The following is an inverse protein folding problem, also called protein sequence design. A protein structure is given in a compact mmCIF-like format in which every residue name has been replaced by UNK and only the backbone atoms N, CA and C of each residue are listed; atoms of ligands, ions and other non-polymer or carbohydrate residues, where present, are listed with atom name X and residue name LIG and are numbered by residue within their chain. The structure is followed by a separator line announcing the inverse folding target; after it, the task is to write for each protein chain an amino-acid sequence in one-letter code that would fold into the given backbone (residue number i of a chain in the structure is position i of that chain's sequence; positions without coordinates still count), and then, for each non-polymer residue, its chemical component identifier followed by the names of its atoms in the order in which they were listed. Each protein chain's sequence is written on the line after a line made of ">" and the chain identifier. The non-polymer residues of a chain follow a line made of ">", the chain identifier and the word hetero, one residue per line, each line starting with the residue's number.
data_IF_821441037921
#
_entry.id   IF_821441037921
#
_cell.length_a   1.000
_cell.length_b   1.000
_cell.length_c   1.000
_cell.angle_alpha   90.00
_cell.angle_beta   90.00
_cell.angle_gamma   90.00
#
_symmetry.space_group_name_H-M   'P 1'
#
loop_
_entity.id
_entity.type
_entity.pdbx_description
1 polymer ?
#
# COMPACT_ATOMS: atom_id res chain seq x y z
N UNK A 1 -28.28 5.47 1.40
CA UNK A 1 -27.28 4.57 0.69
C UNK A 1 -26.01 5.45 -0.23
N UNK A 2 -26.11 6.41 -0.22
CA UNK A 2 -25.22 6.95 -1.87
C UNK A 2 -23.74 7.45 -0.83
N UNK A 3 -24.01 7.65 0.28
CA UNK A 3 -22.61 8.31 0.82
C UNK A 3 -21.69 7.00 1.56
N UNK A 4 -22.64 5.65 2.04
CA UNK A 4 -21.42 4.49 2.20
C UNK A 4 -20.84 3.60 0.81
N UNK A 5 -22.18 3.90 -0.11
CA UNK A 5 -21.38 3.41 -1.76
C UNK A 5 -20.52 4.25 -2.08
N UNK A 6 -20.34 5.59 -2.19
CA UNK A 6 -19.34 6.17 -2.22
C UNK A 6 -17.77 6.22 -1.44
N UNK A 7 -17.69 5.68 -0.06
CA UNK A 7 -17.10 4.61 0.41
C UNK A 7 -16.60 3.47 0.20
N UNK A 8 -17.22 2.60 -0.32
CA UNK A 8 -16.62 1.66 -0.53
C UNK A 8 -16.35 1.55 -2.16
N UNK A 9 -17.19 2.71 -2.75
CA UNK A 9 -16.57 2.40 -4.35
C UNK A 9 -15.08 2.96 -4.53
N UNK A 10 -14.81 4.02 -3.78
CA UNK A 10 -13.50 4.43 -3.39
C UNK A 10 -12.09 3.80 -2.97
N UNK A 11 -12.94 2.92 -1.93
CA UNK A 11 -11.78 1.99 -1.29
C UNK A 11 -11.23 0.76 -2.63
N UNK A 12 -12.30 0.56 -3.10
CA UNK A 12 -12.03 -0.63 -4.05
C UNK A 12 -11.38 0.16 -5.15
N UNK A 13 -11.49 1.54 -5.91
CA UNK A 13 -10.33 2.01 -6.57
C UNK A 13 -9.16 2.50 -6.28
N UNK A 14 -9.18 2.71 -5.10
CA UNK A 14 -7.87 3.36 -4.09
C UNK A 14 -7.29 2.10 -4.15
N UNK A 15 -7.97 0.78 -3.70
CA UNK A 15 -7.54 -0.70 -3.92
C UNK A 15 -6.00 -1.05 -4.87
N UNK A 16 -7.40 -0.92 -5.72
CA UNK A 16 -6.64 -1.26 -7.31
C UNK A 16 -5.37 -0.80 -7.54
N UNK A 17 -5.87 0.60 -7.58
CA UNK A 17 -4.34 1.72 -7.50
C UNK A 17 -3.26 1.91 -6.74
N UNK A 18 -3.35 2.10 -5.45
CA UNK A 18 -2.51 1.36 -4.42
C UNK A 18 -1.86 0.36 -4.97
N UNK A 19 -2.44 -1.31 -5.37
CA UNK A 19 -1.77 -2.30 -5.75
C UNK A 19 -1.11 -2.26 -6.85
N UNK A 20 -1.69 -1.43 -7.77
CA UNK A 20 -0.58 -1.09 -8.90
C UNK A 20 0.53 0.11 -9.11
N UNK A 21 0.07 0.84 -8.33
CA UNK A 21 1.53 1.83 -7.93
C UNK A 21 2.67 0.82 -6.76
N UNK A 22 2.05 -0.34 -5.98
CA UNK A 22 2.93 -0.96 -4.69
C UNK A 22 3.73 -1.53 -5.64
N UNK A 23 3.72 -2.04 -7.11
CA UNK A 23 4.25 -2.77 -7.95
C UNK A 23 5.53 -2.12 -8.39
N UNK A 24 4.67 -1.04 -9.33
CA UNK A 24 5.61 0.18 -9.69
C UNK A 24 6.83 0.93 -9.21
N UNK A 25 6.39 0.79 -7.44
CA UNK A 25 7.06 1.00 -6.83
C UNK A 25 8.11 0.39 -6.23
N UNK A 26 7.82 -0.95 -5.98
CA UNK A 26 8.38 -1.91 -5.98
C UNK A 26 9.82 -2.64 -6.29
N UNK A 27 9.43 -2.30 -8.08
CA UNK A 27 10.75 -2.27 -9.31
C UNK A 27 11.59 -0.62 -8.95
N UNK A 28 11.01 -0.31 -8.86
CA UNK A 28 11.71 1.30 -8.83
C UNK A 28 12.85 1.14 -7.45
N UNK A 29 12.40 0.34 -6.46
CA UNK A 29 12.84 0.44 -5.38
C UNK A 29 14.47 -1.05 -5.73
N UNK A 30 13.79 -1.86 -6.51
CA UNK A 30 14.45 -3.14 -7.57
C UNK A 30 15.91 -1.98 -7.85
N UNK A 31 15.44 -1.13 -8.78
CA UNK A 31 16.31 -1.30 -9.95
C UNK A 31 16.84 -0.08 -9.01
N UNK A 32 16.58 1.30 -8.28
CA UNK A 32 17.56 2.01 -7.26
C UNK A 32 18.42 1.09 -5.94
N UNK A 33 18.32 -0.46 -6.32
CA UNK A 33 19.24 -1.18 -4.81
C UNK A 33 20.63 -0.84 -5.49
N UNK A 34 21.75 -0.75 -4.84
CA UNK A 34 22.87 -0.96 -5.14
C UNK A 34 23.47 -2.60 -5.89
N UNK A 35 24.34 -2.26 -7.01
CA UNK A 35 24.50 -3.47 -7.63
C UNK A 35 25.43 -4.46 -6.24
N UNK A 36 24.79 -5.62 -5.80
CA UNK A 36 25.18 -6.95 -5.38
C UNK A 36 24.22 -7.80 -5.20
N UNK A 37 25.11 -9.03 -4.69
CA UNK A 37 24.71 -10.13 -4.74
C UNK A 37 23.25 -10.08 -3.72
N UNK A 38 22.73 -9.51 -2.84
CA UNK A 38 21.29 -9.09 -2.49
C UNK A 38 21.13 -8.20 -2.45
N UNK A 39 19.72 -7.88 -3.05
CA UNK A 39 18.70 -6.99 -2.96
C UNK A 39 18.83 -6.52 -1.31
N UNK A 40 19.11 -5.14 -0.66
CA UNK A 40 18.34 -5.26 0.52
C UNK A 40 16.89 -4.73 0.35
N UNK A 41 16.21 -5.31 1.15
CA UNK A 41 14.83 -5.88 1.64
C UNK A 41 14.08 -4.31 2.13
N UNK A 42 14.65 -3.11 2.59
CA UNK A 42 14.48 -1.96 3.09
C UNK A 42 14.16 -0.87 1.64
N UNK A 43 14.73 -1.18 0.55
CA UNK A 43 14.47 -0.54 -0.60
C UNK A 43 13.20 -1.10 -1.13
N UNK A 44 12.93 -2.50 -1.17
CA UNK A 44 11.84 -2.94 -2.19
C UNK A 44 10.59 -2.52 -0.80
N UNK A 45 10.64 -2.93 0.17
CA UNK A 45 9.21 -2.54 1.79
C UNK A 45 9.19 -1.36 1.23
N UNK A 46 9.69 0.27 0.99
CA UNK A 46 9.94 0.91 1.09
C UNK A 46 9.13 1.70 -0.75
N UNK A 47 10.07 0.94 -1.45
CA UNK A 47 9.67 1.58 -2.65
C UNK A 47 8.04 0.90 -3.04
N UNK A 48 7.64 -0.37 -2.22
CA UNK A 48 6.59 -0.84 -2.48
C UNK A 48 5.35 0.04 -1.28
N UNK A 49 5.77 0.29 -0.41
CA UNK A 49 4.73 0.98 0.95
C UNK A 49 4.65 2.62 0.00
N UNK A 50 5.99 3.43 -0.56
CA UNK A 50 5.26 4.76 -1.15
C UNK A 50 4.95 4.76 -2.42
N UNK A 51 5.07 3.48 -2.96
CA UNK A 51 3.58 3.18 -4.35
C UNK A 51 2.73 3.11 -3.78
N UNK A 52 2.17 2.35 -2.94
CA UNK A 52 0.92 1.91 -2.65
C UNK A 52 0.38 3.45 -2.09
N UNK A 53 1.37 4.34 -1.13
CA UNK A 53 0.97 5.50 -0.48
C UNK A 53 0.28 6.41 -1.58
N UNK A 54 0.97 6.75 -2.64
CA UNK A 54 0.63 7.55 -4.03
C UNK A 54 -0.36 7.31 -4.78
N UNK A 55 -1.12 5.56 -4.97
CA UNK A 55 -1.70 5.05 -5.16
C UNK A 55 -2.94 5.31 -4.09
N UNK A 56 -2.81 4.90 -3.16
CA UNK A 56 -3.60 5.65 -2.17
C UNK A 56 -4.16 7.08 -1.50
N UNK A 57 -3.54 8.05 -1.98
CA UNK A 57 -3.27 9.27 -2.04
C UNK A 57 -4.68 9.49 -3.22
N UNK A 58 -3.89 8.82 -4.53
CA UNK A 58 -4.84 9.09 -5.66
C UNK A 58 -6.81 8.70 -5.26
N UNK A 59 -6.97 7.65 -4.93
CA UNK A 59 -8.04 7.07 -4.59
C UNK A 59 -9.21 7.85 -3.49
N UNK A 60 -7.86 8.29 -2.59
CA UNK A 60 -8.76 9.50 -1.37
C UNK A 60 -8.52 11.38 -1.28
N UNK A 61 -7.67 11.10 -2.42
CA UNK A 61 -7.49 12.69 -2.44
C UNK A 61 -8.97 13.47 -3.10
N UNK A 62 -9.08 14.22 -2.13
CA UNK A 62 -10.22 15.33 -2.60
C UNK A 62 -10.17 16.85 -2.31
N UNK A 63 -9.42 17.81 -3.66
CA UNK A 63 -9.34 18.99 -3.95
C UNK A 63 -9.80 20.07 -3.42
N UNK A 64 -11.00 19.78 -3.04
CA UNK A 64 -11.95 20.35 -2.43
C UNK A 64 -11.56 20.89 -0.46
N UNK A 65 -11.08 19.46 -0.44
CA UNK A 65 -11.32 19.61 1.23
C UNK A 65 -10.04 20.81 1.74
N UNK A 66 -10.29 21.33 3.48
CA UNK A 66 -9.77 21.54 3.83
C UNK A 66 -8.10 21.38 3.58
N UNK A 67 -7.43 22.25 4.31
CA UNK A 67 -5.91 22.05 4.21
C UNK A 67 -5.19 20.90 4.98
N UNK A 68 -6.25 20.87 6.14
CA UNK A 68 -5.71 19.56 7.20
C UNK A 68 -5.78 18.66 7.18
N UNK A 69 -7.50 18.16 6.01
CA UNK A 69 -7.57 16.57 5.96
C UNK A 69 -6.61 16.53 4.56
N UNK A 70 -6.59 17.19 3.77
CA UNK A 70 -5.30 16.68 2.93
C UNK A 70 -3.93 16.67 3.53
N UNK A 71 -3.31 16.78 4.35
CA UNK A 71 -2.24 16.32 5.27
C UNK A 71 -2.49 15.20 5.83
N UNK A 72 -3.62 15.10 6.83
CA UNK A 72 -4.07 13.69 7.42
C UNK A 72 -3.95 12.62 6.50
N UNK A 73 -5.15 12.72 5.43
CA UNK A 73 -5.06 11.70 4.22
C UNK A 73 -3.35 11.15 3.93
N UNK A 74 -2.73 12.37 3.65
CA UNK A 74 -1.59 12.29 3.16
C UNK A 74 -0.15 11.09 4.16
N UNK A 75 -0.63 11.73 5.24
CA UNK A 75 0.01 10.89 6.50
C UNK A 75 -0.29 9.86 6.69
N UNK A 76 -2.10 8.96 6.67
CA UNK A 76 -2.59 8.29 6.59
C UNK A 76 -1.50 7.14 5.76
N UNK A 77 -2.41 7.47 4.12
CA UNK A 77 -1.86 6.52 3.55
C UNK A 77 -0.04 6.38 3.28
N UNK A 78 0.79 7.22 4.06
CA UNK A 78 2.16 6.81 3.80
C UNK A 78 2.58 5.85 4.95
N UNK A 79 1.62 6.32 6.28
CA UNK A 79 1.79 5.02 7.24
C UNK A 79 1.56 3.72 7.43
N UNK A 80 0.07 3.58 6.46
CA UNK A 80 -0.48 2.37 6.19
C UNK A 80 -0.22 1.88 5.16
N UNK A 81 0.69 3.05 4.14
CA UNK A 81 1.57 1.90 2.66
C UNK A 81 3.05 1.10 3.38
N UNK A 82 3.56 1.77 4.44
CA UNK A 82 4.96 1.35 4.54
C UNK A 82 4.79 0.64 5.60
N UNK A 83 3.87 0.58 6.56
CA UNK A 83 3.46 0.01 7.82
C UNK A 83 3.07 -1.78 6.86
N UNK A 84 1.72 -1.79 6.20
CA UNK A 84 1.67 -2.47 5.15
C UNK A 84 2.35 -3.57 4.60
N UNK A 85 3.77 -2.89 3.73
CA UNK A 85 4.33 -3.66 3.02
C UNK A 85 5.25 -3.76 3.95
N UNK A 86 6.03 -3.65 5.33
CA UNK A 86 6.27 -4.07 6.04
C UNK A 86 6.25 -5.64 6.70
N UNK A 87 4.68 -5.48 7.15
CA UNK A 87 3.99 -6.06 7.74
C UNK A 87 3.51 -7.21 6.54
N UNK A 88 3.62 -7.50 5.40
CA UNK A 88 3.63 -8.21 4.13
C UNK A 88 4.69 -8.72 4.62
N UNK A 89 5.76 -7.91 4.02
CA UNK A 89 7.09 -8.88 4.07
C UNK A 89 7.48 -9.93 4.83
N UNK A 90 7.26 -9.34 6.30
CA UNK A 90 7.09 -10.36 7.56
C UNK A 90 6.04 -11.83 7.62
N UNK A 91 4.61 -11.32 6.94
CA UNK A 91 4.05 -12.50 6.89
C UNK A 91 4.11 -13.29 5.61
N UNK A 92 4.88 -13.19 4.80
CA UNK A 92 5.25 -13.68 3.44
C UNK A 92 6.48 -14.92 3.54
N UNK A 93 6.83 -14.85 4.47
CA UNK A 93 7.72 -16.50 5.12
C UNK A 93 6.70 -16.88 5.69
N UNK A 94 6.03 -16.46 6.37
CA UNK A 94 5.03 -17.03 7.09
C UNK A 94 3.84 -18.06 6.67
N UNK A 95 3.67 -17.58 5.67
CA UNK A 95 1.55 -18.14 4.40
C UNK A 95 3.15 -18.78 3.06
N UNK A 96 3.96 -18.63 3.09
CA UNK A 96 4.54 -19.20 1.83
C UNK A 96 5.99 -19.57 2.45
N UNK A 97 5.99 -21.09 3.04
CA UNK A 97 6.77 -20.76 3.70
C UNK A 97 8.22 -21.92 2.64
N UNK A 98 7.49 -22.71 1.67
CA UNK A 98 8.50 -23.22 0.28
C UNK A 98 9.09 -22.28 -0.40
N UNK A 99 8.91 -21.00 -0.43
CA UNK A 99 9.43 -19.99 -1.13
C UNK A 99 10.58 -19.73 -0.80
N UNK A 100 10.97 -20.12 0.61
CA UNK A 100 12.37 -20.00 1.16
C UNK A 100 13.34 -20.91 1.15
N UNK A 101 12.43 -22.36 0.40
CA UNK A 101 13.51 -23.05 0.33
C UNK A 101 13.83 -23.96 -0.90
N UNK A 102 13.23 -22.77 -1.91
CA UNK A 102 13.97 -23.14 -3.43
C UNK A 102 14.61 -21.44 -4.13
N UNK A 103 15.60 -21.49 -3.88
CA UNK A 103 16.31 -20.20 -3.41
C UNK A 103 16.24 -19.87 -5.09
N UNK A 104 16.20 -21.06 -6.80
CA UNK A 104 16.27 -20.79 -7.72
C UNK A 104 15.07 -20.27 -8.99
N UNK A 105 13.88 -20.20 -7.61
CA UNK A 105 12.54 -19.65 -8.43
C UNK A 105 12.47 -18.03 -8.78
N UNK A 106 12.43 -17.88 -10.03
CA UNK A 106 12.65 -16.51 -10.68
C UNK A 106 11.90 -15.09 -9.82
N UNK A 107 12.42 -14.11 -9.53
CA UNK A 107 12.06 -12.83 -9.11
C UNK A 107 10.40 -13.49 -9.21
N UNK A 108 9.68 -13.75 -10.14
CA UNK A 108 8.36 -13.83 -10.29
C UNK A 108 7.68 -15.06 -9.41
N UNK A 109 8.12 -15.76 -9.11
CA UNK A 109 8.08 -17.17 -7.84
C UNK A 109 8.89 -17.07 -6.38
N UNK A 110 8.87 -15.77 -5.59
CA UNK A 110 9.08 -15.23 -4.29
C UNK A 110 7.62 -15.03 -4.06
N UNK A 111 6.95 -15.80 -3.59
CA UNK A 111 5.39 -15.81 -2.92
C UNK A 111 5.63 -14.60 -1.68
N UNK A 112 6.95 -14.62 -0.75
CA UNK A 112 6.71 -12.96 -0.20
C UNK A 112 6.80 -11.85 -0.50
N UNK A 113 6.78 -11.29 -1.86
CA UNK A 113 7.14 -10.18 -2.35
C UNK A 113 5.34 -9.91 -2.69
N UNK A 114 4.59 -11.02 -2.82
CA UNK A 114 3.73 -10.66 -3.59
C UNK A 114 2.71 -9.94 -2.27
N UNK A 115 2.69 -10.71 -0.97
CA UNK A 115 2.60 -10.24 0.45
C UNK A 115 2.91 -9.06 0.99
N UNK A 116 4.12 -8.88 0.61
CA UNK A 116 4.55 -7.00 1.14
C UNK A 116 3.21 -6.17 -0.34
N UNK A 117 3.42 -6.74 -1.17
CA UNK A 117 2.65 -5.90 -2.44
C UNK A 117 1.12 -5.37 -1.66
N UNK A 118 0.66 -6.28 -1.40
CA UNK A 118 -0.63 -6.71 -1.44
C UNK A 118 -1.32 -6.04 0.29
N UNK A 119 -0.21 -6.01 1.32
CA UNK A 119 -0.31 -5.95 2.21
C UNK A 119 -0.10 -4.43 2.24
N UNK A 120 0.97 -3.74 1.41
CA UNK A 120 1.15 -1.80 1.06
C UNK A 120 -0.04 -1.55 0.66
N UNK A 121 -0.72 -1.77 -0.14
CA UNK A 121 -1.61 -1.50 -0.50
C UNK A 121 -2.96 -1.58 -0.21
N UNK A 122 -3.46 -2.55 0.99
CA UNK A 122 -4.46 -2.90 1.52
C UNK A 122 -4.19 -1.72 2.78
N UNK A 123 -3.12 -1.82 3.62
CA UNK A 123 -2.68 -0.86 4.18
C UNK A 123 -3.17 1.01 4.11
N UNK A 124 -2.06 1.12 2.83
CA UNK A 124 -2.63 2.88 2.37
C UNK A 124 -3.90 3.01 2.29
N UNK A 125 -4.85 2.01 2.40
CA UNK A 125 -6.18 1.90 1.99
C UNK A 125 -7.19 2.15 3.50
N UNK A 126 -6.91 1.28 4.43
CA UNK A 126 -7.86 1.24 5.57
C UNK A 126 -7.59 2.14 6.42
N UNK A 127 -6.26 2.71 6.46
CA UNK A 127 -6.19 3.84 7.20
C UNK A 127 -7.12 5.11 6.53
N UNK A 128 -6.99 5.58 5.35
CA UNK A 128 -7.45 6.37 5.14
C UNK A 128 -9.15 6.13 4.99
N UNK A 129 -9.96 4.86 4.48
CA UNK A 129 -10.82 4.27 4.80
C UNK A 129 -11.70 4.30 6.11
N UNK A 130 -11.05 4.22 6.82
CA UNK A 130 -11.19 4.61 8.28
C UNK A 130 -11.66 6.11 8.63
N UNK A 131 -10.57 6.69 8.14
CA UNK A 131 -10.80 8.21 8.51
C UNK A 131 -11.49 8.81 7.77
N UNK A 132 -12.22 8.48 6.50
CA UNK A 132 -13.58 8.80 5.82
C UNK A 132 -14.52 8.24 6.05
N UNK A 133 -14.73 7.30 7.17
CA UNK A 133 -15.49 6.27 7.25
C UNK A 133 -15.86 7.61 8.43
N UNK A 134 -14.89 7.83 9.17
CA UNK A 134 -15.47 8.51 10.56
C UNK A 134 -15.78 9.89 10.45
N UNK A 135 -15.31 10.45 9.07
CA UNK A 135 -15.69 11.78 9.23
C UNK A 135 -17.46 11.86 8.40
N UNK A 136 -17.81 10.55 7.57
CA UNK A 136 -19.05 10.29 7.12
C UNK A 136 -19.77 10.17 8.28
N UNK A 137 -19.48 9.92 9.61
CA UNK A 137 -20.01 9.31 10.60
C UNK A 137 -20.45 11.06 11.43
N UNK A 138 -19.13 11.58 11.66
CA UNK A 138 -19.41 12.78 12.25
C UNK A 138 -19.65 14.06 11.89
N UNK A 139 -19.54 14.05 10.78
CA UNK A 139 -19.46 15.35 9.78
C UNK A 139 -20.45 15.46 9.07
N UNK A 140 -20.88 13.49 8.63
CA UNK A 140 -21.70 13.81 7.23
C UNK A 140 -21.15 13.97 5.89
N UNK A 141 -19.54 13.83 5.79
CA UNK A 141 -18.86 14.44 4.62
C UNK A 141 -17.91 12.74 4.24
N UNK A 142 -18.13 13.15 3.33
CA UNK A 142 -17.04 11.97 2.64
C UNK A 142 -16.22 12.39 1.65
#
# INVERSE_FOLDING_TARGET
>A
MGPVITVVLRAAFGLVVATGLAFVGFFAGWFSAPSGSNLPASYLIVGAGLGAAIGGLIGWFKPESPRFVKWSTLGLVLIGGLAGAWIGWQLGPIIYPEGLYRPGGSIYNAPPYYVALLGAGIGANVLAMMFYSFRLWRYREV
#
